data_IF_230678300687
#
_entry.id   IF_230678300687
#
_cell.length_a   1.000
_cell.length_b   1.000
_cell.length_c   1.000
_cell.angle_alpha   90.00
_cell.angle_beta   90.00
_cell.angle_gamma   90.00
#
_symmetry.space_group_name_H-M   'P 1'
#
loop_
_entity.id
_entity.type
_entity.pdbx_description
1 polymer ?
#
# COMPACT_ATOMS: atom_id res chain seq x y z
N UNK A 1 -14.13 -20.44 22.63
CA UNK A 1 -14.50 -18.76 22.35
C UNK A 1 -14.41 -18.45 20.92
N UNK A 2 -15.41 -18.19 20.08
CA UNK A 2 -15.56 -18.02 18.32
C UNK A 2 -13.70 -16.79 17.92
N UNK A 3 -13.55 -17.00 17.15
CA UNK A 3 -11.80 -16.28 16.56
C UNK A 3 -12.60 -15.02 16.52
N UNK A 4 -13.71 -14.49 16.26
CA UNK A 4 -13.78 -13.55 15.76
C UNK A 4 -14.05 -12.46 17.42
N UNK A 5 -14.50 -13.18 18.29
CA UNK A 5 -14.88 -12.34 19.56
C UNK A 5 -13.53 -12.51 20.01
N UNK A 6 -12.28 -13.22 19.93
CA UNK A 6 -10.95 -13.16 20.37
C UNK A 6 -10.29 -11.82 19.18
N UNK A 7 -10.36 -12.10 18.32
CA UNK A 7 -9.45 -10.96 17.12
C UNK A 7 -10.18 -9.33 17.67
N UNK A 8 -11.65 -9.27 18.24
CA UNK A 8 -11.97 -8.12 18.23
C UNK A 8 -11.86 -7.43 19.67
N UNK A 9 -11.04 -8.72 20.74
CA UNK A 9 -10.33 -8.03 22.00
C UNK A 9 -9.14 -7.77 21.89
N UNK A 10 -8.25 -8.80 21.11
CA UNK A 10 -7.10 -8.29 21.11
C UNK A 10 -6.08 -8.03 20.32
N UNK A 11 -7.29 -7.20 18.94
CA UNK A 11 -6.85 -7.10 17.82
C UNK A 11 -5.75 -7.80 17.15
N UNK A 12 -5.38 -8.52 17.50
CA UNK A 12 -3.90 -9.68 17.09
C UNK A 12 -5.22 -11.17 16.14
N UNK A 13 -4.79 -11.04 14.98
CA UNK A 13 -5.03 -11.77 13.95
C UNK A 13 -3.95 -13.07 14.08
N UNK A 14 -4.49 -14.42 14.18
CA UNK A 14 -3.96 -15.23 14.54
C UNK A 14 -4.32 -16.16 13.15
N UNK A 15 -3.37 -16.88 12.69
CA UNK A 15 -3.31 -17.88 11.49
C UNK A 15 -3.48 -18.98 11.87
N UNK A 16 -5.01 -19.17 13.08
CA UNK A 16 -4.88 -20.53 13.65
C UNK A 16 -5.61 -21.48 12.71
N UNK A 17 -6.27 -21.09 11.54
CA UNK A 17 -6.38 -21.55 10.30
C UNK A 17 -5.53 -21.90 9.29
N UNK A 18 -5.16 -22.95 9.09
CA UNK A 18 -4.22 -23.39 7.87
C UNK A 18 -4.36 -23.00 6.74
N UNK A 19 -4.40 -22.01 5.94
CA UNK A 19 -4.69 -21.69 4.02
C UNK A 19 -5.55 -20.26 4.38
N UNK A 20 -6.02 -20.01 5.62
CA UNK A 20 -6.88 -18.50 5.40
C UNK A 20 -6.78 -17.16 4.57
N UNK A 21 -4.69 -17.36 4.80
CA UNK A 21 -4.73 -16.01 4.39
C UNK A 21 -3.24 -16.18 3.43
N UNK A 22 -3.36 -17.45 2.28
CA UNK A 22 -1.89 -17.87 1.84
C UNK A 22 -1.94 -16.27 0.58
N UNK A 23 -2.73 -15.46 0.41
CA UNK A 23 -2.53 -14.94 -0.87
C UNK A 23 -2.08 -13.41 -0.01
N UNK A 24 -1.74 -13.20 0.89
CA UNK A 24 -1.87 -11.58 0.94
C UNK A 24 -0.59 -11.52 2.21
N UNK A 25 0.95 -11.36 1.66
CA UNK A 25 1.64 -11.17 2.78
C UNK A 25 1.47 -10.05 2.99
N UNK A 26 1.07 -9.74 4.54
CA UNK A 26 1.60 -8.29 5.30
C UNK A 26 2.46 -8.13 5.89
N UNK A 27 2.99 -6.97 5.87
CA UNK A 27 4.55 -6.55 6.41
C UNK A 27 4.42 -5.46 6.67
N UNK A 28 4.10 -4.96 8.14
CA UNK A 28 4.15 -3.38 8.84
C UNK A 28 5.27 -2.63 7.50
N UNK A 29 4.61 -1.35 7.40
CA UNK A 29 5.21 -0.07 6.57
C UNK A 29 6.26 0.03 7.01
N UNK A 30 6.26 0.43 8.32
CA UNK A 30 7.70 0.78 9.35
C UNK A 30 8.85 -0.40 9.52
N UNK A 31 8.13 -1.46 9.27
CA UNK A 31 9.81 -2.81 9.11
C UNK A 31 10.01 -2.59 7.60
N UNK A 32 9.56 -2.55 6.90
CA UNK A 32 10.27 -2.33 4.92
C UNK A 32 11.54 -1.92 5.05
N UNK A 33 11.50 -1.01 5.34
CA UNK A 33 13.09 0.05 5.37
C UNK A 33 13.97 -0.67 6.01
N UNK A 34 13.67 -0.59 7.59
CA UNK A 34 14.65 -1.15 8.43
C UNK A 34 15.01 -2.63 7.93
N UNK A 35 14.39 -3.59 7.27
CA UNK A 35 14.19 -5.15 6.95
C UNK A 35 15.32 -4.96 6.14
N UNK A 36 15.07 -4.11 4.88
CA UNK A 36 15.95 -4.43 3.69
C UNK A 36 17.54 -3.74 3.97
N UNK A 37 17.48 -2.77 4.90
CA UNK A 37 19.03 -1.91 5.21
C UNK A 37 19.78 -2.93 6.00
N UNK A 38 18.85 -3.48 6.68
CA UNK A 38 19.35 -5.33 7.59
C UNK A 38 20.05 -5.97 6.22
N UNK A 39 19.78 -6.23 5.12
CA UNK A 39 20.29 -6.99 4.12
C UNK A 39 21.22 -5.99 3.44
N UNK A 40 21.86 -4.88 3.70
CA UNK A 40 22.74 -4.19 3.07
C UNK A 40 22.30 -3.43 1.89
N UNK A 41 20.92 -3.02 1.66
CA UNK A 41 20.72 -2.21 0.87
C UNK A 41 20.46 -0.49 1.30
N UNK A 42 20.65 0.58 0.52
CA UNK A 42 20.59 1.56 1.08
C UNK A 42 19.09 2.16 0.55
N UNK A 43 18.01 2.44 1.03
CA UNK A 43 16.65 2.99 0.88
C UNK A 43 16.83 4.56 0.16
N UNK A 44 16.19 4.44 -1.03
CA UNK A 44 16.38 5.20 -2.40
C UNK A 44 14.68 5.72 -1.79
N UNK A 45 13.59 4.89 -2.06
CA UNK A 45 12.18 4.96 -2.38
C UNK A 45 11.15 3.91 -1.33
N UNK A 46 10.13 4.36 -1.16
CA UNK A 46 9.04 3.32 -0.66
C UNK A 46 7.68 4.22 -1.45
N UNK A 47 7.03 3.27 -2.17
CA UNK A 47 6.24 3.71 -3.35
C UNK A 47 4.86 3.34 -2.99
N UNK A 48 3.79 3.89 -2.66
CA UNK A 48 2.54 3.11 -3.27
C UNK A 48 2.04 2.69 -4.68
N UNK A 49 1.96 1.24 -4.81
CA UNK A 49 1.73 0.99 -6.11
C UNK A 49 0.06 1.22 -6.08
N UNK A 50 -0.18 1.28 -7.27
CA UNK A 50 -1.86 1.27 -7.72
C UNK A 50 -2.51 2.36 -6.86
N UNK A 51 -2.09 3.64 -6.48
CA UNK A 51 -2.70 4.65 -5.40
C UNK A 51 -4.46 5.42 -6.01
N UNK A 52 -4.23 5.09 -7.68
CA UNK A 52 -5.43 5.54 -8.43
C UNK A 52 -6.75 4.46 -8.07
N UNK A 53 -6.46 3.24 -7.33
CA UNK A 53 -7.44 2.18 -7.23
C UNK A 53 -8.04 2.54 -6.16
N UNK A 54 -8.12 3.43 -5.00
CA UNK A 54 -8.99 4.12 -4.09
C UNK A 54 -10.09 4.73 -4.78
N UNK A 55 -9.40 5.00 -6.08
CA UNK A 55 -10.73 5.99 -6.39
C UNK A 55 -11.86 5.26 -7.09
N UNK A 56 -13.13 5.08 -6.92
CA UNK A 56 -14.21 3.93 -7.38
C UNK A 56 -14.10 4.62 -9.34
N UNK A 57 -14.89 3.83 -9.50
CA UNK A 57 -15.46 4.00 -10.80
C UNK A 57 -15.58 5.16 -11.38
N UNK A 58 -16.75 5.69 -10.72
CA UNK A 58 -17.82 6.78 -10.29
C UNK A 58 -17.11 7.92 -10.26
N UNK A 59 -16.47 7.90 -9.44
CA UNK A 59 -15.46 9.15 -8.99
C UNK A 59 -14.07 9.02 -10.76
N UNK A 60 -13.81 8.26 -11.34
CA UNK A 60 -13.05 8.01 -12.53
C UNK A 60 -13.87 8.40 -13.60
N UNK A 61 -15.00 8.34 -13.86
CA UNK A 61 -16.51 8.99 -14.65
C UNK A 61 -16.03 10.47 -14.65
N UNK A 62 -16.46 10.93 -13.22
CA UNK A 62 -16.63 12.35 -13.09
C UNK A 62 -15.61 13.06 -13.70
N UNK A 63 -14.25 12.67 -13.48
CA UNK A 63 -13.09 13.12 -14.15
C UNK A 63 -12.58 13.20 -15.72
N UNK A 64 -13.25 11.83 -15.88
CA UNK A 64 -13.18 11.98 -17.64
C UNK A 64 -14.53 12.64 -18.57
N UNK A 65 -15.46 12.66 -17.64
CA UNK A 65 -16.86 13.89 -18.12
C UNK A 65 -15.77 15.12 -18.33
N UNK A 66 -15.32 15.92 -17.24
CA UNK A 66 -14.32 17.19 -17.54
C UNK A 66 -13.60 17.44 -18.41
N UNK A 67 -13.36 16.14 -19.19
CA UNK A 67 -12.07 16.28 -20.26
C UNK A 67 -10.67 15.87 -20.18
N UNK A 68 -9.71 15.52 -21.08
CA UNK A 68 -8.66 15.10 -20.76
C UNK A 68 -7.32 16.40 -20.19
N UNK A 69 -7.74 17.54 -19.54
CA UNK A 69 -6.80 18.06 -19.24
C UNK A 69 -6.89 18.19 -17.87
N UNK A 70 -8.63 17.88 -17.35
CA UNK A 70 -8.95 17.69 -16.07
C UNK A 70 -8.45 16.37 -15.05
N UNK A 71 -8.70 15.27 -16.30
CA UNK A 71 -8.20 14.37 -15.91
C UNK A 71 -6.35 13.85 -15.49
N UNK A 72 -5.92 14.65 -16.52
CA UNK A 72 -4.31 14.46 -16.35
C UNK A 72 -3.81 15.44 -15.41
N UNK A 73 -4.58 16.52 -14.78
CA UNK A 73 -4.25 17.23 -13.44
C UNK A 73 -4.26 16.48 -12.27
N UNK A 74 -5.59 15.29 -12.44
CA UNK A 74 -5.77 14.50 -10.80
C UNK A 74 -4.78 12.88 -11.27
N UNK A 75 -4.61 12.77 -12.23
CA UNK A 75 -3.57 11.11 -12.72
C UNK A 75 -2.38 12.32 -12.01
N UNK A 76 -1.94 13.31 -12.54
CA UNK A 76 -0.39 13.95 -11.90
C UNK A 76 -0.48 14.00 -10.31
N UNK A 77 -1.64 14.57 -9.65
CA UNK A 77 -1.58 14.93 -8.58
C UNK A 77 -1.15 13.52 -7.86
N UNK A 78 -2.24 12.10 -7.92
CA UNK A 78 -2.13 10.83 -7.49
C UNK A 78 -0.49 10.26 -7.60
N UNK A 79 0.14 10.65 -8.89
CA UNK A 79 1.44 10.53 -9.17
C UNK A 79 2.74 11.12 -7.83
N UNK A 80 2.41 12.42 -8.35
CA UNK A 80 2.92 12.81 -7.08
C UNK A 80 3.16 12.77 -5.55
N UNK A 81 1.72 11.74 -5.13
CA UNK A 81 2.06 11.44 -3.72
C UNK A 81 2.32 10.12 -3.55
N UNK A 82 2.44 9.46 -4.78
CA UNK A 82 2.27 8.04 -4.59
C UNK A 82 3.57 7.87 -3.28
N UNK A 83 4.44 8.34 -2.74
CA UNK A 83 5.34 8.11 -2.31
C UNK A 83 5.46 8.68 -0.68
N UNK A 84 4.07 9.66 -0.85
CA UNK A 84 4.02 9.67 0.99
C UNK A 84 3.57 8.80 1.69
N UNK A 85 4.52 9.05 2.89
CA UNK A 85 4.08 7.81 3.91
C UNK A 85 2.72 8.02 4.23
N UNK A 86 1.86 9.44 4.26
CA UNK A 86 0.46 8.97 5.12
C UNK A 86 -0.15 8.20 3.74
N UNK A 87 0.07 8.20 2.72
CA UNK A 87 -1.00 7.34 1.89
C UNK A 87 -0.60 5.61 1.59
N UNK A 88 0.83 5.09 2.30
CA UNK A 88 1.24 3.73 1.99
C UNK A 88 0.48 3.13 2.64
N UNK A 89 -0.27 3.12 3.57
CA UNK A 89 -1.26 1.99 3.89
C UNK A 89 -2.47 1.90 3.03
N UNK A 90 -2.75 2.77 2.72
CA UNK A 90 -3.98 2.79 1.54
C UNK A 90 -3.92 1.93 0.19
N UNK A 91 -2.33 1.52 -0.40
CA UNK A 91 -1.79 0.57 -1.01
C UNK A 91 -2.13 -0.89 -0.85
N UNK A 92 -2.88 -1.24 -2.06
CA UNK A 92 -2.87 -2.94 -2.24
C UNK A 92 -1.51 -3.68 -2.31
N UNK A 93 -0.03 -2.94 -2.55
CA UNK A 93 0.89 -3.17 -3.10
C UNK A 93 2.27 -1.61 -2.85
N UNK A 94 3.76 -2.62 -2.47
CA UNK A 94 4.19 -1.40 -1.86
C UNK A 94 5.37 -1.42 -3.15
N UNK A 95 6.15 -0.25 -4.12
CA UNK A 95 7.30 -1.00 -4.61
C UNK A 95 8.18 0.16 -3.81
N UNK A 96 9.00 -0.74 -3.75
CA UNK A 96 10.63 -0.62 -2.91
C UNK A 96 11.34 -0.34 -3.81
N UNK A 97 12.02 0.21 -3.64
CA UNK A 97 13.94 0.88 -4.39
C UNK A 97 14.30 1.28 -3.45
N UNK A 98 15.91 0.61 -3.36
CA UNK A 98 16.92 0.20 -2.93
C UNK A 98 18.71 -0.15 -3.74
N UNK A 99 19.61 0.54 -3.22
CA UNK A 99 20.64 0.01 -3.71
C UNK A 99 21.33 -0.84 -3.12
N UNK A 100 22.05 -1.70 -3.40
CA UNK A 100 22.78 -2.63 -2.73
C UNK A 100 24.30 -2.40 -2.64
N UNK A 101 24.44 -1.84 -1.25
CA UNK A 101 25.56 -1.69 -0.85
C UNK A 101 26.72 -2.76 -0.74
N UNK A 102 27.87 -2.26 -2.02
CA UNK A 102 28.84 -2.67 -2.32
C UNK A 102 29.77 -3.15 -1.01
#
# INVERSE_FOLDING_TARGET
MDAISQFSKSGIFNHAEKGRFTGAYYFNIEDIRPFMESKGFENLELIGSNVGAILTNEKWDYWRDRGEIELSKVKKLILEHAADPSILGISSHLLYIGKKKG
#
